data_IF_558821808997
#
_entry.id   IF_558821808997
#
_cell.length_a   1.000
_cell.length_b   1.000
_cell.length_c   1.000
_cell.angle_alpha   90.00
_cell.angle_beta   90.00
_cell.angle_gamma   90.00
#
_symmetry.space_group_name_H-M   'P 1'
#
loop_
_entity.id
_entity.type
_entity.pdbx_description
1 polymer ?
#
# COMPACT_ATOMS: atom_id res chain seq x y z
N UNK A 1 13.92 -3.20 5.19
CA UNK A 1 15.02 -3.00 4.23
C UNK A 1 14.59 -2.47 2.44
N UNK A 2 14.00 -3.16 1.96
CA UNK A 2 13.39 -2.39 0.72
C UNK A 2 12.64 -1.21 0.83
N UNK A 3 11.87 -0.89 1.41
CA UNK A 3 11.16 0.19 2.24
C UNK A 3 12.24 1.35 2.51
N UNK A 4 12.64 0.92 3.58
CA UNK A 4 14.02 2.26 3.82
C UNK A 4 14.73 2.45 2.36
N UNK A 5 14.83 1.92 1.41
CA UNK A 5 15.63 2.01 0.14
C UNK A 5 14.78 2.47 -1.21
N UNK A 6 13.58 2.37 -0.68
CA UNK A 6 12.67 3.26 -1.92
C UNK A 6 12.50 4.35 -1.68
N UNK A 7 12.12 4.82 -0.05
CA UNK A 7 12.10 6.18 0.64
C UNK A 7 13.45 6.80 0.58
N UNK A 8 14.87 6.44 0.23
CA UNK A 8 15.90 7.21 0.03
C UNK A 8 16.34 7.10 -1.29
N UNK A 9 15.28 6.82 -2.04
CA UNK A 9 15.23 6.68 -4.16
C UNK A 9 16.24 5.96 -4.57
N UNK A 10 16.71 4.84 -3.91
CA UNK A 10 17.42 3.75 -3.87
C UNK A 10 16.33 2.69 -4.72
N UNK A 11 15.47 3.36 -5.88
CA UNK A 11 14.91 1.91 -6.20
C UNK A 11 15.30 1.02 -6.85
N UNK A 12 16.58 0.96 -7.32
CA UNK A 12 17.20 -0.45 -7.72
C UNK A 12 17.40 -1.48 -6.92
N UNK A 13 17.85 -1.30 -5.64
CA UNK A 13 18.27 -1.75 -4.43
C UNK A 13 16.83 -1.98 -3.91
N UNK A 14 16.15 -1.37 -4.14
CA UNK A 14 14.69 -1.81 -3.41
C UNK A 14 14.01 -2.86 -4.02
N UNK A 15 14.11 -3.32 -5.50
CA UNK A 15 13.42 -4.29 -6.54
C UNK A 15 14.76 -5.77 -5.90
N UNK A 16 15.84 -5.15 -5.78
CA UNK A 16 17.16 -6.29 -5.73
C UNK A 16 16.39 -6.96 -4.41
N UNK A 17 16.59 -6.41 -3.53
CA UNK A 17 16.20 -7.06 -2.23
C UNK A 17 14.46 -7.54 -1.77
N UNK A 18 13.38 -6.71 -2.85
CA UNK A 18 12.19 -7.50 -2.65
C UNK A 18 12.42 -9.28 -3.75
N UNK A 19 12.93 -9.20 -4.47
CA UNK A 19 13.18 -10.05 -5.45
C UNK A 19 13.71 -11.13 -4.42
N UNK A 20 14.68 -11.42 -3.88
CA UNK A 20 15.59 -12.46 -2.59
C UNK A 20 14.19 -12.65 -1.87
N UNK A 21 13.63 -11.36 -0.99
CA UNK A 21 12.63 -11.92 -0.33
C UNK A 21 11.04 -12.57 -0.83
N UNK A 22 11.21 -12.39 -1.71
CA UNK A 22 9.66 -12.96 -2.75
C UNK A 22 10.40 -14.20 -2.70
N UNK A 23 11.28 -15.07 -3.62
CA UNK A 23 11.67 -16.08 -3.06
C UNK A 23 11.94 -16.88 -1.91
N UNK A 24 12.35 -16.29 -1.09
CA UNK A 24 12.36 -17.21 -0.14
C UNK A 24 10.79 -17.40 0.58
N UNK A 25 9.91 -16.14 0.27
CA UNK A 25 8.44 -16.03 1.19
C UNK A 25 7.57 -17.28 0.16
N UNK A 26 7.44 -16.96 -0.93
CA UNK A 26 7.02 -18.28 -1.96
C UNK A 26 7.44 -19.68 -1.27
N UNK A 27 8.74 -20.12 -1.36
CA UNK A 27 9.53 -21.49 -0.85
C UNK A 27 8.69 -21.47 0.57
N UNK A 28 9.09 -20.84 1.18
CA UNK A 28 7.74 -20.72 2.75
C UNK A 28 6.68 -20.42 2.82
N UNK A 29 5.97 -19.84 2.01
CA UNK A 29 4.10 -20.49 2.15
C UNK A 29 4.10 -18.66 2.98
N UNK A 30 4.92 -17.59 3.41
CA UNK A 30 4.77 -16.40 3.87
C UNK A 30 4.13 -15.51 3.37
N UNK A 31 2.89 -15.95 3.20
CA UNK A 31 1.33 -15.10 2.66
C UNK A 31 1.69 -13.73 3.54
N UNK A 32 1.89 -13.69 4.85
CA UNK A 32 2.16 -12.00 5.34
C UNK A 32 3.00 -11.19 4.74
N UNK A 33 4.26 -12.04 4.48
CA UNK A 33 5.37 -11.21 4.14
C UNK A 33 4.95 -10.99 2.40
N UNK A 34 4.44 -12.12 1.60
CA UNK A 34 4.12 -12.20 0.15
C UNK A 34 3.49 -10.23 -0.04
N UNK A 35 2.68 -10.54 0.85
CA UNK A 35 1.31 -9.24 0.58
C UNK A 35 1.83 -7.86 0.97
N UNK A 36 3.04 -7.72 2.30
CA UNK A 36 3.93 -6.54 2.27
C UNK A 36 4.91 -6.83 1.04
N UNK A 37 5.48 -7.47 0.69
CA UNK A 37 6.13 -7.20 -0.72
C UNK A 37 5.53 -6.43 -2.10
N UNK A 38 4.21 -7.20 -2.30
CA UNK A 38 3.30 -6.34 -2.98
C UNK A 38 2.57 -4.58 -2.96
N UNK A 39 2.56 -4.65 -1.93
CA UNK A 39 2.42 -3.20 -1.21
C UNK A 39 3.89 -2.54 -1.40
N UNK A 40 4.70 -3.00 -1.02
CA UNK A 40 5.85 -2.11 -1.31
C UNK A 40 5.81 -1.99 -2.85
N UNK A 41 5.82 -3.02 -3.61
CA UNK A 41 5.93 -2.99 -5.28
C UNK A 41 4.80 -2.16 -5.80
N UNK A 42 3.74 -2.30 -5.42
CA UNK A 42 2.65 -0.93 -5.40
C UNK A 42 3.30 0.44 -5.48
N UNK A 43 3.70 0.55 -4.19
CA UNK A 43 4.19 2.13 -3.89
C UNK A 43 5.67 2.50 -5.05
N UNK A 44 6.21 1.60 -5.39
CA UNK A 44 7.61 1.67 -6.65
C UNK A 44 6.65 1.90 -8.03
N UNK A 45 5.82 1.18 -8.07
CA UNK A 45 5.46 1.33 -9.34
C UNK A 45 4.75 3.12 -9.56
N UNK A 46 3.56 3.07 -8.58
CA UNK A 46 2.97 4.08 -8.66
C UNK A 46 3.69 5.69 -8.53
N UNK A 47 5.11 5.21 -7.98
CA UNK A 47 6.34 6.25 -7.92
C UNK A 47 6.55 6.37 -9.53
N UNK A 48 6.60 5.41 -9.61
CA UNK A 48 6.98 5.60 -11.56
C UNK A 48 6.39 5.59 -12.34
N UNK A 49 4.70 6.04 -11.84
CA UNK A 49 3.87 6.37 -12.68
C UNK A 49 3.00 5.28 -13.54
N UNK A 50 3.77 3.78 -13.25
CA UNK A 50 2.90 2.45 -13.93
C UNK A 50 1.45 2.39 -13.44
N UNK A 51 0.47 3.01 -13.14
CA UNK A 51 -0.49 2.75 -12.78
C UNK A 51 -1.15 1.67 -12.74
N UNK A 52 -1.18 0.97 -13.70
CA UNK A 52 -1.75 -0.24 -14.53
C UNK A 52 -0.76 -1.78 -12.84
N UNK A 53 0.87 -1.59 -13.07
CA UNK A 53 1.22 -2.83 -12.40
C UNK A 53 1.07 -1.94 -10.72
N UNK A 54 1.15 -0.63 -10.63
CA UNK A 54 0.69 -0.32 -8.96
C UNK A 54 -0.43 -0.85 -8.67
N UNK A 55 -1.63 -0.68 -9.38
CA UNK A 55 -3.47 -1.44 -9.16
C UNK A 55 -3.46 -2.78 -9.11
N UNK A 56 -2.36 -3.64 -9.58
CA UNK A 56 -2.24 -4.97 -9.65
C UNK A 56 -1.62 -5.33 -8.26
N UNK A 57 -0.98 -4.95 -7.74
CA UNK A 57 -0.03 -5.09 -6.90
C UNK A 57 -0.53 -4.66 -6.01
N UNK A 58 -1.31 -3.75 -5.85
CA UNK A 58 -2.26 -3.36 -4.40
C UNK A 58 -3.36 -4.37 -4.10
N UNK A 59 -4.00 -4.32 -5.23
CA UNK A 59 -4.83 -5.63 -5.68
C UNK A 59 -4.42 -7.00 -4.63
N UNK A 60 -3.58 -7.59 -5.51
CA UNK A 60 -3.01 -8.84 -5.00
C UNK A 60 -2.18 -8.46 -3.19
N UNK A 61 -2.27 -7.31 -3.11
CA UNK A 61 -1.81 -7.12 -1.63
C UNK A 61 -2.57 -7.23 -0.67
N UNK A 62 -4.19 -6.54 -1.23
CA UNK A 62 -5.22 -6.49 -0.39
C UNK A 62 -6.00 -8.02 -0.45
N UNK A 63 -5.90 -8.82 -1.56
CA UNK A 63 -6.59 -9.91 -1.77
C UNK A 63 -5.92 -10.97 -0.57
N UNK A 64 -4.59 -10.87 -0.31
CA UNK A 64 -3.69 -11.85 1.04
C UNK A 64 -4.07 -11.14 1.95
N UNK A 65 -3.87 -9.62 2.53
CA UNK A 65 -4.64 -9.17 3.47
C UNK A 65 -5.49 -9.48 4.14
N UNK A 66 -6.44 -9.71 3.48
CA UNK A 66 -8.14 -9.74 3.68
C UNK A 66 -8.52 -11.50 4.05
N UNK A 67 -7.63 -12.75 3.65
CA UNK A 67 -7.48 -13.75 3.90
C UNK A 67 -7.19 -14.16 5.21
N UNK A 68 -6.31 -13.21 5.74
CA UNK A 68 -5.63 -13.64 7.28
C UNK A 68 -6.07 -12.20 8.06
N UNK A 69 -6.18 -12.85 9.67
CA UNK A 69 -6.26 -12.17 10.40
C UNK A 69 -5.67 -10.84 10.96
N UNK A 70 -4.70 -9.99 9.69
CA UNK A 70 -3.97 -8.91 9.87
C UNK A 70 -4.73 -7.17 9.10
N UNK A 71 -5.86 -6.64 9.87
CA UNK A 71 -6.92 -6.10 9.58
C UNK A 71 -6.08 -4.58 9.29
N UNK A 72 -4.43 -4.32 10.23
CA UNK A 72 -3.82 -3.24 9.60
C UNK A 72 -3.38 -3.32 8.51
N UNK A 73 -3.16 -4.35 7.70
CA UNK A 73 -2.43 -4.58 6.68
C UNK A 73 -3.10 -3.92 5.56
N UNK A 74 -4.17 -4.51 5.34
CA UNK A 74 -5.53 -4.12 4.66
C UNK A 74 -5.65 -2.44 4.57
N UNK A 75 -6.27 -1.80 6.19
CA UNK A 75 -5.74 -0.37 5.98
C UNK A 75 -5.12 0.21 5.98
N UNK A 76 -3.34 -0.36 5.47
CA UNK A 76 -2.37 0.06 5.02
C UNK A 76 -2.44 0.15 3.41
N UNK A 77 -2.84 -1.02 3.17
CA UNK A 77 -2.77 -1.11 1.51
C UNK A 77 -3.95 -0.20 0.88
N UNK A 78 -5.03 0.02 1.76
CA UNK A 78 -5.98 1.17 0.94
C UNK A 78 -5.56 2.38 1.43
N UNK A 79 -4.79 3.00 2.45
CA UNK A 79 -4.25 4.28 2.37
C UNK A 79 -3.15 4.81 1.36
N UNK A 80 -2.41 3.57 1.10
CA UNK A 80 -1.52 3.91 -0.20
C UNK A 80 -1.84 3.60 -1.63
N UNK A 81 -2.93 2.74 -1.56
CA UNK A 81 -3.74 2.92 -3.07
C UNK A 81 -4.52 4.13 -3.09
N UNK A 82 -4.87 4.94 -1.89
CA UNK A 82 -5.41 5.73 -2.20
C UNK A 82 -4.23 6.90 -2.63
N UNK A 83 -2.87 7.08 -2.23
CA UNK A 83 -2.25 8.40 -2.24
C UNK A 83 -2.01 7.93 -3.49
N UNK A 84 -1.58 6.33 -4.38
CA UNK A 84 -1.40 6.63 -5.54
C UNK A 84 -2.49 6.80 -6.32
N UNK A 85 -3.60 6.61 -6.50
CA UNK A 85 -5.04 7.11 -7.13
C UNK A 85 -5.32 8.64 -7.05
N UNK A 86 -4.62 9.35 -5.86
CA UNK A 86 -4.28 10.61 -5.62
C UNK A 86 -3.48 11.12 -6.55
N UNK A 87 -2.21 10.34 -6.72
CA UNK A 87 -1.17 10.81 -7.78
C UNK A 87 -1.53 10.42 -9.28
N UNK A 88 -2.22 9.37 -9.35
CA UNK A 88 -3.09 9.60 -10.49
C UNK A 88 -3.81 10.42 -11.54
N UNK A 89 -4.59 11.21 -10.79
CA UNK A 89 -5.52 12.54 -10.87
C UNK A 89 -6.91 11.44 -10.89
N UNK A 90 -7.10 10.45 -9.74
CA UNK A 90 -8.70 9.54 -9.74
C UNK A 90 -9.17 9.38 -8.37
N UNK A 91 -9.33 11.32 -8.54
CA UNK A 91 -10.08 11.24 -6.73
C UNK A 91 -11.18 11.18 -6.41
N UNK A 92 -11.82 10.70 -7.25
CA UNK A 92 -13.04 10.00 -6.91
C UNK A 92 -12.69 8.36 -6.09
N UNK A 93 -11.99 7.83 -6.56
CA UNK A 93 -11.28 6.26 -6.33
C UNK A 93 -10.64 6.43 -5.29
N UNK A 94 -9.67 7.63 -5.15
CA UNK A 94 -8.97 8.25 -4.17
C UNK A 94 -9.31 8.12 -2.87
N UNK A 95 -10.77 8.60 -3.06
CA UNK A 95 -11.34 9.17 -2.00
C UNK A 95 -11.90 7.50 -0.99
N UNK A 96 -12.89 7.08 -2.23
CA UNK A 96 -12.88 6.00 -1.75
C UNK A 96 -12.57 4.95 -1.15
N UNK A 97 -10.89 4.89 -1.76
CA UNK A 97 -9.60 3.69 -0.61
C UNK A 97 -9.08 4.58 0.52
N UNK A 98 -9.43 6.11 0.87
CA UNK A 98 -8.49 6.21 1.95
C UNK A 98 -9.54 6.80 2.72
N UNK A 99 -11.34 6.81 2.72
CA UNK A 99 -11.87 6.63 3.41
C UNK A 99 -12.19 4.97 4.08
N UNK A 100 -12.35 4.12 3.21
CA UNK A 100 -11.79 2.89 3.63
C UNK A 100 -11.16 2.12 4.42
N UNK A 101 -9.20 3.02 4.30
CA UNK A 101 -8.65 3.03 5.26
C UNK A 101 -8.89 3.70 6.59
N UNK A 102 -9.37 4.67 6.86
CA UNK A 102 -9.74 5.57 7.95
C UNK A 102 -10.44 5.18 9.01
N UNK A 103 -11.72 4.15 7.84
CA UNK A 103 -12.56 3.38 8.84
C UNK A 103 -12.14 2.11 9.42
N UNK A 104 -10.95 1.51 9.04
CA UNK A 104 -10.46 -0.07 9.49
C UNK A 104 -9.71 0.20 10.50
N UNK A 105 -8.75 1.51 10.06
CA UNK A 105 -7.82 2.07 11.38
C UNK A 105 -8.98 2.56 12.86
N UNK A 106 -10.03 3.10 12.26
CA UNK A 106 -10.74 3.91 13.50
C UNK A 106 -11.36 2.72 14.18
N UNK A 107 -11.64 1.49 13.54
CA UNK A 107 -12.18 0.46 14.55
C UNK A 107 -10.97 -0.22 15.13
N UNK A 108 -9.85 -0.26 14.76
CA UNK A 108 -9.11 -1.02 15.19
C UNK A 108 -8.31 -0.25 16.03
N UNK A 109 -8.80 1.03 16.68
CA UNK A 109 -8.48 2.34 17.78
C UNK A 109 -6.79 2.41 17.14
N UNK A 110 -6.51 2.64 16.25
CA UNK A 110 -4.85 2.95 15.55
C UNK A 110 -5.36 4.61 14.92
N UNK A 111 -5.44 5.23 16.24
CA UNK A 111 -6.02 6.48 16.03
C UNK A 111 -4.92 7.80 15.24
N UNK A 112 -3.39 7.51 15.13
CA UNK A 112 -2.14 8.19 14.28
C UNK A 112 -2.73 7.63 12.91
N UNK A 113 -3.05 6.73 13.02
CA UNK A 113 -3.25 6.24 11.08
C UNK A 113 -4.78 6.36 10.59
N UNK A 114 -5.76 6.06 11.25
CA UNK A 114 -6.91 6.87 11.01
C UNK A 114 -6.90 8.55 10.62
N UNK A 115 -6.12 9.10 11.76
CA UNK A 115 -5.54 10.58 11.71
C UNK A 115 -5.06 11.11 10.24
N UNK A 116 -4.03 10.32 10.26
CA UNK A 116 -3.09 10.71 8.76
C UNK A 116 -3.90 10.08 7.28
N UNK A 117 -5.40 9.22 7.49
CA UNK A 117 -5.98 8.98 6.25
C UNK A 117 -7.04 9.83 6.12
N UNK A 118 -7.32 10.92 7.41
CA UNK A 118 -8.55 11.71 7.43
C UNK A 118 -7.73 12.96 6.91
N UNK A 119 -6.35 13.25 7.20
CA UNK A 119 -5.61 14.37 6.35
C UNK A 119 -5.20 14.38 5.08
N UNK A 120 -4.89 12.92 4.36
CA UNK A 120 -4.94 12.74 2.92
C UNK A 120 -6.93 12.95 2.40
N UNK A 121 -7.58 12.18 2.78
CA UNK A 121 -8.85 12.95 2.14
C UNK A 121 -9.21 14.30 2.51
N UNK A 122 -8.79 14.81 3.68
CA UNK A 122 -8.33 16.64 3.29
C UNK A 122 -8.29 16.95 1.98
N UNK A 123 -6.91 16.60 2.02
CA UNK A 123 -5.96 17.11 0.49
C UNK A 123 -6.69 16.80 -0.59
N UNK A 124 -7.67 16.21 -0.56
CA UNK A 124 -8.46 16.01 -2.18
C UNK A 124 -9.45 17.24 -2.04
N UNK A 125 -9.93 17.19 -1.13
CA UNK A 125 -10.90 18.51 -1.19
C UNK A 125 -10.39 19.83 -1.22
N UNK A 126 -9.08 20.30 -1.27
CA UNK A 126 -8.50 21.43 -1.47
C UNK A 126 -8.09 21.55 -3.23
N UNK A 127 -8.36 20.09 -3.94
CA UNK A 127 -7.79 20.49 -5.15
C UNK A 127 -8.87 20.53 -6.14
#
# INVERSE_FOLDING_TARGET
YAEAQFLTGDIAGAERTLAIVEEWATENIATLLLAQIRLVRGRIFAHQSDWQRAASAFRGAREMAVAMPFPHLAADISYHRGKALQSEGRFAAARESLEESRKEFERLGAGPFAQRSAEALASLDQR
#
